data_IF_282288941973
#
_entry.id   IF_282288941973
#
_cell.length_a   1.000
_cell.length_b   1.000
_cell.length_c   1.000
_cell.angle_alpha   90.00
_cell.angle_beta   90.00
_cell.angle_gamma   90.00
#
_symmetry.space_group_name_H-M   'P 1'
#
loop_
_entity.id
_entity.type
_entity.pdbx_description
1 polymer ?
#
# COMPACT_ATOMS: atom_id res chain seq x y z
N UNK A 1 -31.35 -18.18 -0.35
CA UNK A 1 -31.13 -17.12 -0.28
C UNK A 1 -31.89 -16.28 0.92
N UNK A 2 -30.86 -15.87 1.96
CA UNK A 2 -31.40 -14.56 2.93
C UNK A 2 -32.12 -13.38 2.38
N UNK A 3 -32.84 -13.22 3.56
CA UNK A 3 -34.19 -12.10 2.43
C UNK A 3 -33.10 -10.96 2.25
N UNK A 4 -32.64 -10.10 1.46
CA UNK A 4 -31.98 -8.88 1.41
C UNK A 4 -33.20 -7.80 1.48
N UNK A 5 -32.92 -6.86 2.30
CA UNK A 5 -34.15 -6.18 2.67
C UNK A 5 -34.58 -5.59 1.69
N UNK A 6 -36.27 -4.65 1.51
CA UNK A 6 -36.95 -4.90 0.46
C UNK A 6 -36.62 -3.55 -0.07
N UNK A 7 -36.04 -2.22 1.19
CA UNK A 7 -35.78 -1.07 0.77
C UNK A 7 -34.16 -0.46 1.07
N UNK A 8 -33.65 0.00 -0.24
CA UNK A 8 -32.59 0.22 0.34
C UNK A 8 -31.91 1.33 1.90
N UNK A 9 -32.79 2.06 2.08
CA UNK A 9 -32.81 2.54 3.50
C UNK A 9 -32.96 2.07 4.66
N UNK A 10 -33.01 0.22 4.70
CA UNK A 10 -32.56 -0.18 5.60
C UNK A 10 -31.14 -0.74 5.90
N UNK A 11 -30.67 -0.83 4.79
CA UNK A 11 -29.04 -1.01 4.57
C UNK A 11 -28.09 0.43 4.74
N UNK A 12 -28.65 1.50 4.27
CA UNK A 12 -28.30 2.81 4.88
C UNK A 12 -28.88 2.73 6.79
N UNK A 13 -29.71 2.51 7.15
CA UNK A 13 -29.59 3.10 8.34
C UNK A 13 -28.88 1.58 9.43
N UNK A 14 -28.11 0.24 8.65
CA UNK A 14 -27.26 -0.66 9.31
C UNK A 14 -25.67 0.30 9.47
N UNK A 15 -25.14 0.57 8.46
CA UNK A 15 -24.27 1.33 7.96
C UNK A 15 -23.94 2.77 8.75
N UNK A 16 -24.91 3.71 9.18
CA UNK A 16 -25.22 4.55 10.29
C UNK A 16 -24.86 4.01 11.66
N UNK A 17 -25.52 2.94 12.28
CA UNK A 17 -25.02 2.25 12.98
C UNK A 17 -23.71 1.39 13.27
N UNK A 18 -23.26 1.55 12.76
CA UNK A 18 -21.69 0.75 12.76
C UNK A 18 -20.35 1.41 12.14
N UNK A 19 -21.13 3.24 11.66
CA UNK A 19 -20.29 3.31 11.56
C UNK A 19 -19.45 4.43 12.44
N UNK A 20 -19.92 4.55 13.64
CA UNK A 20 -19.51 5.50 14.63
C UNK A 20 -18.26 4.53 15.45
N UNK A 21 -18.85 2.75 15.33
CA UNK A 21 -17.92 1.71 15.62
C UNK A 21 -16.81 1.59 15.08
N UNK A 22 -17.12 1.80 13.75
CA UNK A 22 -15.54 0.86 12.64
C UNK A 22 -15.14 2.43 12.55
N UNK A 23 -15.92 3.89 13.17
CA UNK A 23 -14.87 4.78 13.66
C UNK A 23 -13.67 4.51 14.63
N UNK A 24 -14.17 4.33 15.41
CA UNK A 24 -13.82 4.01 16.99
C UNK A 24 -12.52 3.36 17.08
N UNK A 25 -12.57 2.10 16.12
CA UNK A 25 -11.56 1.05 15.42
C UNK A 25 -11.12 1.36 14.56
N UNK A 26 -10.73 2.05 14.00
CA UNK A 26 -9.99 2.29 12.63
C UNK A 26 -8.22 2.71 12.76
N UNK A 27 -8.31 2.06 13.81
CA UNK A 27 -6.30 2.00 13.99
C UNK A 27 -5.88 0.26 14.12
N UNK A 28 -7.40 -0.32 14.22
CA UNK A 28 -7.37 -2.03 14.25
C UNK A 28 -7.98 -2.41 12.63
N UNK A 29 -8.47 -1.65 12.35
CA UNK A 29 -9.27 -1.91 10.77
C UNK A 29 -8.37 -1.26 9.70
N UNK A 30 -7.84 -2.05 8.41
CA UNK A 30 -6.95 -1.89 7.60
C UNK A 30 -8.32 -1.49 6.44
N UNK A 31 -9.13 -1.77 6.53
CA UNK A 31 -10.41 -1.53 5.70
C UNK A 31 -11.65 -2.19 5.42
N UNK A 32 -12.91 -1.40 4.85
CA UNK A 32 -13.82 -2.59 5.32
C UNK A 32 -14.49 -2.36 3.71
N UNK A 33 -15.01 -4.14 3.60
CA UNK A 33 -15.55 -4.19 2.47
C UNK A 33 -16.79 -4.28 2.47
N UNK A 34 -16.81 -4.07 1.05
CA UNK A 34 -18.43 -3.90 0.58
C UNK A 34 -18.98 -2.49 0.77
N UNK A 35 -20.43 -2.82 0.20
CA UNK A 35 -21.82 -1.66 0.83
C UNK A 35 -22.68 -2.56 1.39
N UNK A 36 -22.30 -3.39 2.00
CA UNK A 36 -23.59 -4.38 2.69
C UNK A 36 -24.74 -4.93 1.47
N UNK A 37 -24.30 -5.34 0.71
CA UNK A 37 -25.47 -6.07 -0.29
C UNK A 37 -24.59 -7.20 -1.21
N UNK A 38 -25.79 -7.91 -1.47
CA UNK A 38 -24.91 -9.24 -1.96
C UNK A 38 -25.12 -10.24 -1.06
N UNK A 39 -24.93 -11.62 -1.50
CA UNK A 39 -24.20 -12.15 -0.68
C UNK A 39 -22.82 -12.58 0.04
N UNK A 40 -22.92 -12.37 0.96
CA UNK A 40 -21.40 -12.54 2.28
C UNK A 40 -20.73 -10.74 1.92
N UNK A 41 -21.75 -9.72 1.29
CA UNK A 41 -21.70 -8.47 1.28
C UNK A 41 -20.70 -7.95 -0.07
N UNK A 42 -20.62 -9.24 -0.74
CA UNK A 42 -19.65 -9.35 -2.03
C UNK A 42 -20.22 -8.38 -3.68
N UNK A 43 -21.28 -7.82 -2.78
CA UNK A 43 -21.53 -6.50 -4.08
C UNK A 43 -22.07 -7.57 -5.74
N UNK A 44 -23.06 -8.72 -5.23
CA UNK A 44 -23.03 -9.59 -6.41
C UNK A 44 -24.69 -9.99 -6.29
N UNK A 45 -25.44 -10.47 -6.86
CA UNK A 45 -26.92 -11.20 -6.62
C UNK A 45 -27.85 -10.08 -5.80
N UNK A 46 -27.93 -8.86 -5.45
CA UNK A 46 -28.02 -7.84 -5.25
C UNK A 46 -29.53 -7.17 -6.45
N UNK A 47 -30.45 -6.58 -5.39
CA UNK A 47 -31.32 -5.55 -6.21
C UNK A 47 -30.82 -4.08 -5.91
N UNK A 48 -29.73 -4.21 -5.51
CA UNK A 48 -29.21 -2.61 -5.18
C UNK A 48 -27.58 -2.17 -6.12
N UNK A 49 -28.09 -2.93 -7.04
CA UNK A 49 -26.41 -3.02 -7.79
C UNK A 49 -26.03 -1.96 -8.72
N UNK A 50 -27.43 -1.25 -9.10
CA UNK A 50 -27.38 -0.31 -9.99
C UNK A 50 -26.45 0.95 -9.55
N UNK A 51 -25.72 1.44 -10.14
CA UNK A 51 -24.20 2.76 -10.21
C UNK A 51 -25.11 3.41 -9.44
N UNK A 52 -26.21 4.00 -9.75
CA UNK A 52 -26.78 5.25 -8.56
C UNK A 52 -27.19 4.66 -6.90
N UNK A 53 -27.42 3.41 -7.09
CA UNK A 53 -27.34 2.88 -5.26
C UNK A 53 -25.95 2.76 -4.63
N UNK A 54 -25.24 1.64 -5.85
CA UNK A 54 -23.53 1.73 -5.34
C UNK A 54 -23.48 2.92 -4.91
N UNK A 55 -23.68 4.19 -5.63
CA UNK A 55 -22.84 5.09 -5.59
C UNK A 55 -23.37 6.19 -3.92
N UNK A 56 -24.79 6.02 -4.04
CA UNK A 56 -25.49 6.08 -2.58
C UNK A 56 -24.80 5.13 -0.91
N UNK A 57 -24.82 3.91 -1.73
CA UNK A 57 -24.75 3.10 -0.36
C UNK A 57 -22.89 3.25 -0.25
N UNK A 58 -21.73 3.61 -0.97
CA UNK A 58 -20.98 3.58 -0.60
C UNK A 58 -20.40 5.14 -0.12
N UNK A 59 -21.20 6.24 -0.59
CA UNK A 59 -21.32 7.58 -0.03
C UNK A 59 -21.79 7.78 1.01
N UNK A 60 -23.11 6.72 1.81
CA UNK A 60 -23.58 7.14 2.86
C UNK A 60 -22.52 5.67 3.95
N UNK A 61 -22.14 4.62 3.63
CA UNK A 61 -21.10 4.06 4.58
C UNK A 61 -19.82 4.88 4.54
N UNK A 62 -19.08 5.96 4.04
CA UNK A 62 -18.34 6.31 4.12
C UNK A 62 -18.25 7.71 5.02
N UNK A 63 -19.28 8.80 4.62
CA UNK A 63 -19.91 9.17 5.75
C UNK A 63 -20.30 9.20 7.28
N UNK A 64 -20.74 8.03 7.21
CA UNK A 64 -21.30 7.80 8.71
C UNK A 64 -19.88 6.74 9.27
N UNK A 65 -18.72 6.80 8.88
CA UNK A 65 -17.01 6.48 9.23
C UNK A 65 -16.32 7.57 9.26
N UNK A 66 -16.94 8.48 8.79
CA UNK A 66 -16.33 10.11 9.02
C UNK A 66 -15.17 9.81 7.85
N UNK A 67 -14.83 8.94 7.15
CA UNK A 67 -13.93 9.41 6.12
C UNK A 67 -12.77 8.41 6.89
N UNK A 68 -12.84 8.03 8.14
CA UNK A 68 -11.78 7.40 8.42
C UNK A 68 -10.67 6.10 8.21
N UNK A 69 -11.86 5.25 7.30
CA UNK A 69 -10.93 3.81 7.04
C UNK A 69 -11.47 4.24 5.36
N UNK A 70 -10.88 3.05 4.74
CA UNK A 70 -10.40 2.91 3.14
C UNK A 70 -11.98 2.01 2.96
N UNK A 71 -12.77 2.38 1.94
CA UNK A 71 -14.15 1.25 1.36
C UNK A 71 -13.21 0.60 0.24
N UNK A 72 -13.52 -0.94 0.51
CA UNK A 72 -12.80 -1.68 -0.61
C UNK A 72 -14.43 -2.18 -1.50
N UNK A 73 -14.29 -2.15 -2.93
CA UNK A 73 -15.45 -2.31 -3.28
C UNK A 73 -14.88 -3.91 -4.35
N UNK A 74 -15.68 -4.65 -4.84
CA UNK A 74 -15.54 -5.50 -5.58
C UNK A 74 -15.22 -6.04 -6.63
N UNK A 75 -15.07 -4.79 -7.62
CA UNK A 75 -14.57 -4.84 -9.09
C UNK A 75 -13.87 -3.63 -9.49
N UNK A 76 -13.22 -3.35 -10.11
CA UNK A 76 -12.64 -2.18 -10.61
C UNK A 76 -13.68 -1.21 -11.30
N UNK A 77 -14.78 -1.56 -11.95
CA UNK A 77 -15.88 -0.78 -12.32
C UNK A 77 -16.38 -0.20 -11.44
N UNK A 78 -16.12 -0.52 -10.05
CA UNK A 78 -17.43 -0.12 -8.94
C UNK A 78 -16.29 1.03 -8.31
N UNK A 79 -15.09 1.09 -8.37
CA UNK A 79 -14.00 1.93 -8.21
C UNK A 79 -14.49 2.74 -8.83
N UNK A 80 -14.33 2.98 -10.83
CA UNK A 80 -14.36 3.86 -11.39
C UNK A 80 -15.76 4.65 -11.36
N UNK A 81 -16.88 3.82 -11.19
CA UNK A 81 -18.50 4.59 -10.71
C UNK A 81 -18.08 5.11 -9.38
N UNK A 82 -17.63 5.01 -8.58
CA UNK A 82 -17.52 6.48 -7.31
C UNK A 82 -16.39 7.06 -7.09
N UNK A 83 -15.27 6.85 -8.32
CA UNK A 83 -14.27 7.87 -8.28
C UNK A 83 -14.62 9.07 -9.28
N UNK A 84 -15.73 8.94 -10.64
CA UNK A 84 -15.94 9.16 -11.68
C UNK A 84 -14.25 9.90 -12.07
N UNK A 85 -14.64 11.19 -12.82
CA UNK A 85 -13.25 11.90 -13.22
C UNK A 85 -12.39 12.13 -12.15
N UNK A 86 -12.41 11.55 -11.17
CA UNK A 86 -11.66 12.46 -10.69
C UNK A 86 -10.34 11.46 -9.51
N UNK A 87 -9.65 11.75 -9.29
CA UNK A 87 -8.79 10.10 -7.89
C UNK A 87 -9.24 9.68 -7.51
N UNK A 88 -9.16 8.58 -7.60
CA UNK A 88 -9.08 7.41 -6.55
C UNK A 88 -8.99 7.80 -4.90
N UNK A 89 -9.60 8.48 -4.15
CA UNK A 89 -9.28 8.33 -2.80
C UNK A 89 -10.48 8.26 -1.95
N UNK A 90 -9.56 7.58 -0.66
CA UNK A 90 -10.24 6.67 0.16
C UNK A 90 -10.93 5.22 0.29
N UNK A 91 -10.83 4.82 -0.95
CA UNK A 91 -11.50 3.58 -1.73
C UNK A 91 -10.42 2.49 -2.34
N UNK A 92 -10.65 1.30 -2.14
CA UNK A 92 -9.93 0.22 -2.14
C UNK A 92 -10.29 -0.83 -3.35
N UNK A 93 -9.74 -1.90 -3.56
CA UNK A 93 -10.42 -2.89 -4.31
C UNK A 93 -10.49 -4.51 -3.17
N UNK A 94 -11.27 -5.49 -3.05
CA UNK A 94 -10.55 -6.68 -2.68
C UNK A 94 -11.45 -7.30 -3.28
N UNK A 95 -10.65 -8.09 -4.12
CA UNK A 95 -11.06 -9.49 -5.12
C UNK A 95 -10.82 -10.55 -4.31
N UNK A 96 -12.36 -11.38 -4.41
CA UNK A 96 -13.26 -12.61 -3.61
C UNK A 96 -12.47 -13.80 -4.24
N UNK A 97 -11.92 -13.68 -5.56
CA UNK A 97 -11.76 -14.65 -6.32
C UNK A 97 -10.13 -15.32 -7.38
N UNK A 98 -9.79 -14.22 -6.40
CA UNK A 98 -8.34 -14.08 -7.42
C UNK A 98 -7.71 -16.07 -7.69
N UNK A 99 -7.35 -16.07 -8.97
CA UNK A 99 -7.07 -17.15 -9.24
C UNK A 99 -7.88 -17.77 -10.10
N UNK A 100 -9.25 -17.98 -9.42
CA UNK A 100 -10.27 -18.76 -9.66
C UNK A 100 -10.34 -19.09 -11.22
N UNK A 101 -10.26 -18.22 -12.24
CA UNK A 101 -10.65 -17.88 -13.33
C UNK A 101 -9.74 -17.46 -14.19
N UNK A 102 -9.65 -16.68 -15.62
CA UNK A 102 -9.01 -15.60 -16.14
C UNK A 102 -9.25 -14.43 -15.65
N UNK A 103 -10.89 -14.40 -15.77
CA UNK A 103 -11.41 -13.05 -15.47
C UNK A 103 -11.85 -12.67 -13.55
N UNK A 104 -11.34 -13.83 -12.66
CA UNK A 104 -11.29 -13.87 -10.97
C UNK A 104 -13.10 -14.16 -10.87
N UNK A 105 -13.51 -14.81 -11.64
CA UNK A 105 -15.58 -15.05 -11.28
C UNK A 105 -15.93 -13.74 -11.49
N UNK A 106 -15.39 -13.20 -12.65
CA UNK A 106 -16.31 -12.06 -13.39
C UNK A 106 -15.69 -10.36 -12.00
N UNK A 107 -14.78 -10.43 -11.43
CA UNK A 107 -13.82 -9.18 -10.93
C UNK A 107 -13.32 -8.64 -12.08
N UNK A 108 -12.90 -9.23 -13.62
CA UNK A 108 -12.60 -8.29 -14.91
C UNK A 108 -13.74 -8.68 -15.54
N UNK A 109 -14.06 -8.11 -16.77
CA UNK A 109 -14.65 -8.28 -18.00
C UNK A 109 -13.85 -8.79 -19.23
N UNK A 110 -14.18 -9.68 -20.28
CA UNK A 110 -13.25 -9.69 -21.75
C UNK A 110 -13.12 -8.86 -22.70
N UNK A 111 -13.86 -7.40 -22.43
CA UNK A 111 -14.02 -6.16 -22.85
C UNK A 111 -12.90 -5.51 -22.84
N UNK A 112 -11.89 -5.04 -24.11
CA UNK A 112 -10.84 -4.26 -23.91
C UNK A 112 -11.38 -2.83 -23.52
N UNK A 113 -10.51 -1.88 -22.79
CA UNK A 113 -11.26 -0.47 -22.78
C UNK A 113 -11.52 0.44 -24.00
N UNK A 114 -11.05 0.31 -25.27
CA UNK A 114 -11.29 0.85 -26.30
C UNK A 114 -12.87 0.48 -26.94
N UNK A 115 -13.16 -0.51 -26.28
CA UNK A 115 -14.33 -1.19 -26.72
C UNK A 115 -15.74 -0.97 -25.49
N UNK A 116 -15.31 -0.73 -24.35
CA UNK A 116 -16.08 -0.78 -23.48
C UNK A 116 -16.62 0.94 -22.53
N UNK A 117 -17.44 0.95 -22.33
CA UNK A 117 -18.46 2.25 -22.04
C UNK A 117 -17.57 1.95 -20.32
N UNK A 118 -17.55 3.31 -19.82
CA UNK A 118 -17.03 3.83 -18.11
C UNK A 118 -17.24 2.82 -17.45
N UNK A 119 -18.44 2.49 -17.21
CA UNK A 119 -19.33 1.50 -16.40
C UNK A 119 -19.37 0.01 -16.94
N UNK A 120 -18.71 -0.16 -17.59
CA UNK A 120 -19.05 -1.64 -18.05
C UNK A 120 -17.30 -2.22 -17.53
N UNK A 121 -17.40 -3.54 -17.12
CA UNK A 121 -15.67 -4.64 -16.64
C UNK A 121 -15.05 -4.36 -18.00
N UNK A 122 -13.64 -3.86 -17.83
CA UNK A 122 -12.79 -3.97 -18.77
C UNK A 122 -12.10 -5.15 -18.55
N UNK A 123 -10.99 -5.88 -19.60
CA UNK A 123 -10.68 -6.59 -19.56
C UNK A 123 -9.65 -6.72 -18.21
N UNK A 124 -9.15 -8.23 -17.29
CA UNK A 124 -8.12 -7.70 -16.55
C UNK A 124 -6.87 -6.83 -17.07
N UNK A 125 -6.26 -6.90 -17.81
CA UNK A 125 -5.08 -6.05 -18.13
C UNK A 125 -5.42 -4.45 -18.17
N UNK A 126 -6.11 -4.32 -19.03
CA UNK A 126 -7.09 -2.60 -18.67
C UNK A 126 -7.51 -2.13 -17.58
N UNK A 127 -7.96 -3.24 -16.56
CA UNK A 127 -8.22 -3.19 -15.03
C UNK A 127 -6.87 -2.69 -14.69
N UNK A 128 -5.93 -3.24 -14.49
CA UNK A 128 -4.77 -3.25 -13.69
C UNK A 128 -4.12 -2.09 -14.12
N UNK A 129 -3.71 -1.70 -15.63
CA UNK A 129 -3.25 -0.28 -16.24
C UNK A 129 -4.23 0.97 -15.62
N UNK A 130 -5.90 0.65 -15.52
CA UNK A 130 -6.19 1.55 -14.52
C UNK A 130 -5.89 2.38 -13.29
N UNK A 131 -5.78 0.67 -12.38
CA UNK A 131 -5.27 0.37 -11.00
C UNK A 131 -3.92 1.11 -10.62
N UNK A 132 -2.68 0.90 -11.37
CA UNK A 132 -1.53 1.31 -11.94
C UNK A 132 -1.16 2.30 -11.97
N UNK A 133 -2.26 3.37 -12.61
CA UNK A 133 -2.31 4.75 -13.07
C UNK A 133 -2.51 5.64 -11.81
N UNK A 134 -3.00 5.06 -10.96
CA UNK A 134 -3.70 6.03 -10.18
C UNK A 134 -2.36 6.79 -9.41
N UNK A 135 -2.51 7.96 -8.99
CA UNK A 135 -1.58 8.84 -8.52
C UNK A 135 -1.37 8.12 -7.07
N UNK A 136 -2.53 7.88 -6.58
CA UNK A 136 -2.79 7.64 -4.87
C UNK A 136 -3.04 6.03 -4.45
N UNK A 137 -2.11 5.41 -3.87
CA UNK A 137 -2.33 4.02 -4.21
C UNK A 137 -2.97 3.58 -3.71
N UNK A 138 -4.24 2.60 -4.42
CA UNK A 138 -5.33 1.91 -4.16
C UNK A 138 -5.08 0.24 -3.34
N UNK A 139 -5.25 0.54 -2.15
CA UNK A 139 -5.31 -0.36 -1.37
C UNK A 139 -6.00 -2.06 -2.01
N UNK A 140 -5.13 -2.86 -2.43
CA UNK A 140 -5.79 -3.88 -2.95
C UNK A 140 -5.54 -5.04 -2.26
N UNK A 141 -6.63 -5.83 -2.13
CA UNK A 141 -6.42 -7.25 -1.89
C UNK A 141 -7.43 -8.46 -1.98
N UNK A 142 -7.71 -9.20 -1.20
CA UNK A 142 -9.14 -10.71 -1.49
C UNK A 142 -8.47 -11.89 -0.59
N UNK A 143 -9.34 -12.70 -1.61
CA UNK A 143 -9.33 -14.36 -1.46
C UNK A 143 -8.67 -14.81 -2.47
N UNK A 144 -7.85 -15.60 -2.53
CA UNK A 144 -6.43 -16.81 -3.55
C UNK A 144 -7.77 -18.02 -3.80
N UNK A 145 -8.56 -18.31 -4.45
CA UNK A 145 -8.80 -19.84 -4.82
C UNK A 145 -8.06 -20.75 -5.78
N UNK A 146 -8.51 -22.03 -5.79
CA UNK A 146 -8.00 -22.81 -6.89
C UNK A 146 -8.84 -22.70 -7.73
N UNK A 147 -7.79 -23.04 -9.01
CA UNK A 147 -8.46 -22.44 -10.20
C UNK A 147 -7.67 -22.57 -11.15
N UNK A 148 -7.26 -21.46 -12.17
CA UNK A 148 -6.11 -21.81 -13.06
C UNK A 148 -4.80 -22.42 -12.08
N UNK A 149 -4.20 -23.08 -13.30
CA UNK A 149 -2.81 -23.20 -12.33
C UNK A 149 -1.53 -22.60 -13.23
N UNK A 150 -0.91 -21.96 -12.06
CA UNK A 150 0.09 -20.55 -12.75
C UNK A 150 1.37 -21.31 -12.33
N UNK A 151 2.41 -21.13 -13.06
CA UNK A 151 3.85 -21.30 -12.18
C UNK A 151 4.00 -20.08 -11.23
N UNK A 152 4.79 -20.00 -10.20
CA UNK A 152 5.32 -19.09 -9.26
C UNK A 152 5.08 -17.99 -9.24
N UNK A 153 6.37 -17.65 -11.08
CA UNK A 153 6.45 -16.40 -11.14
C UNK A 153 5.11 -15.95 -11.33
N UNK A 154 4.67 -16.48 -12.24
CA UNK A 154 3.15 -16.12 -13.03
C UNK A 154 2.40 -15.28 -12.00
N UNK A 155 2.42 -16.16 -10.60
CA UNK A 155 1.50 -15.59 -9.28
C UNK A 155 2.18 -14.90 -8.71
N UNK A 156 3.10 -14.75 -8.55
CA UNK A 156 3.74 -13.25 -7.96
C UNK A 156 4.11 -12.10 -9.16
N UNK A 157 3.70 -12.46 -10.32
CA UNK A 157 3.71 -11.14 -11.09
C UNK A 157 2.34 -10.55 -11.45
N UNK A 158 1.55 -11.72 -11.04
CA UNK A 158 -0.19 -11.27 -11.36
C UNK A 158 0.01 -10.24 -9.74
N UNK A 159 0.64 -10.59 -8.52
CA UNK A 159 0.17 -10.21 -7.16
C UNK A 159 1.13 -8.85 -7.50
N UNK A 160 2.08 -8.79 -8.12
CA UNK A 160 2.81 -7.16 -8.39
C UNK A 160 1.94 -6.52 -9.52
N UNK A 161 1.38 -6.65 -10.41
CA UNK A 161 0.12 -5.80 -11.18
C UNK A 161 -0.86 -5.46 -10.29
N UNK A 162 -1.36 -5.66 -9.74
CA UNK A 162 -2.74 -5.69 -8.86
C UNK A 162 -2.22 -4.83 -7.48
N UNK A 163 -1.03 -4.90 -7.35
CA UNK A 163 -0.39 -3.90 -6.18
C UNK A 163 -0.81 -4.18 -5.17
N UNK A 164 -1.02 -6.01 -4.32
CA UNK A 164 -1.61 -6.75 -3.61
C UNK A 164 -1.18 -5.72 -2.10
N UNK A 165 -1.47 -5.62 -1.27
CA UNK A 165 -1.86 -5.29 -0.14
C UNK A 165 -2.12 -6.25 1.35
N UNK A 166 -2.83 -6.93 1.24
CA UNK A 166 -3.27 -8.18 2.26
C UNK A 166 -4.17 -9.52 1.58
N UNK A 167 -3.94 -10.58 1.80
CA UNK A 167 -4.50 -11.92 1.81
C UNK A 167 -5.11 -12.37 2.96
N UNK A 168 -6.21 -12.75 2.55
CA UNK A 168 -6.67 -13.92 3.60
C UNK A 168 -6.00 -15.63 3.31
N UNK A 169 -5.11 -15.70 4.58
CA UNK A 169 -4.40 -16.34 4.61
C UNK A 169 -4.68 -18.09 4.91
N UNK A 170 -6.09 -18.13 4.86
CA UNK A 170 -6.54 -19.44 5.28
C UNK A 170 -8.11 -19.52 4.50
N UNK A 171 -8.59 -19.13 3.61
CA UNK A 171 -9.73 -18.74 2.65
C UNK A 171 -9.63 -20.12 1.81
N UNK A 172 -9.16 -20.40 1.37
CA UNK A 172 -8.93 -21.69 0.20
C UNK A 172 -8.19 -22.58 0.95
N UNK A 173 -8.29 -23.77 1.33
CA UNK A 173 -7.21 -24.79 2.14
C UNK A 173 -6.46 -25.44 0.79
N UNK A 174 -6.92 -25.65 -0.54
CA UNK A 174 -6.74 -26.53 -1.57
C UNK A 174 -4.94 -25.40 -2.40
N UNK A 175 -5.50 -23.93 -2.35
CA UNK A 175 -4.60 -23.29 -3.10
C UNK A 175 -3.67 -22.85 -1.75
N UNK A 176 -3.83 -22.74 -0.74
CA UNK A 176 -3.12 -22.51 0.66
C UNK A 176 -1.57 -23.54 0.63
N UNK A 177 -2.34 -24.91 0.27
CA UNK A 177 -1.72 -26.25 0.51
C UNK A 177 -0.67 -26.40 -1.03
N UNK A 178 -1.39 -25.70 -1.89
CA UNK A 178 -0.48 -26.12 -3.48
C UNK A 178 0.59 -24.70 -3.28
N UNK A 179 0.43 -23.66 -2.66
CA UNK A 179 1.38 -22.48 -2.29
C UNK A 179 2.49 -22.43 -0.88
N UNK A 180 1.90 -23.68 -0.23
CA UNK A 180 2.97 -24.39 0.99
C UNK A 180 3.92 -25.18 0.25
N UNK A 181 3.57 -25.80 -0.53
CA UNK A 181 3.99 -27.14 -1.53
C UNK A 181 5.02 -26.37 -2.24
N UNK A 182 4.67 -25.87 -3.32
CA UNK A 182 5.62 -25.29 -4.25
C UNK A 182 6.78 -23.93 -3.73
N UNK A 183 7.68 -24.85 -4.10
CA UNK A 183 9.64 -24.43 -3.21
C UNK A 183 10.12 -23.65 -4.97
N UNK A 184 10.30 -22.59 -4.13
CA UNK A 184 11.33 -21.61 -4.80
C UNK A 184 12.66 -21.61 -4.79
N UNK A 185 13.17 -21.32 -6.09
CA UNK A 185 15.22 -21.37 -5.62
C UNK A 185 15.64 -20.90 -4.16
N UNK A 186 14.85 -20.12 -3.58
CA UNK A 186 15.35 -19.27 -2.49
C UNK A 186 15.45 -20.64 -1.09
N UNK A 187 14.54 -21.26 -1.22
CA UNK A 187 14.58 -22.24 -0.50
C UNK A 187 12.76 -22.13 0.18
N UNK A 188 12.53 -20.61 -0.37
CA UNK A 188 11.04 -20.49 0.69
C UNK A 188 9.79 -21.66 -0.06
N UNK A 189 9.13 -21.70 0.31
CA UNK A 189 8.06 -21.39 -0.08
C UNK A 189 7.04 -20.25 -0.70
N UNK A 190 6.53 -20.66 -1.95
CA UNK A 190 5.69 -19.61 -2.58
C UNK A 190 4.66 -19.13 -1.68
N UNK A 191 3.73 -19.57 -0.43
CA UNK A 191 3.35 -18.88 0.70
C UNK A 191 3.92 -18.04 1.25
N UNK A 192 5.30 -18.39 1.82
CA UNK A 192 6.44 -17.44 2.06
C UNK A 192 6.72 -16.39 1.92
N UNK A 193 6.94 -16.50 0.36
CA UNK A 193 7.68 -15.27 -0.26
C UNK A 193 6.30 -14.69 -0.55
N UNK A 194 5.02 -15.02 -0.88
CA UNK A 194 3.60 -14.39 -0.97
C UNK A 194 3.82 -13.32 0.71
N UNK A 195 3.50 -13.73 1.30
CA UNK A 195 3.11 -13.11 3.12
C UNK A 195 4.53 -12.45 3.00
N UNK A 196 6.08 -12.45 2.71
CA UNK A 196 6.85 -11.59 2.68
C UNK A 196 6.38 -10.41 2.10
N UNK A 197 6.10 -10.24 0.97
CA UNK A 197 5.48 -9.41 -0.08
C UNK A 197 4.53 -9.00 -0.04
N UNK A 198 3.50 -8.92 0.47
CA UNK A 198 2.18 -8.27 0.61
C UNK A 198 2.46 -6.81 2.03
N UNK A 199 1.89 -5.79 0.74
CA UNK A 199 2.00 -4.10 0.91
C UNK A 199 3.37 -4.18 0.47
N UNK A 200 4.03 -2.87 1.44
CA UNK A 200 5.25 -2.19 0.96
C UNK A 200 6.09 -2.96 1.85
N UNK A 201 7.54 -3.26 1.23
CA UNK A 201 8.43 -3.57 1.85
C UNK A 201 10.00 -2.65 1.61
N UNK A 202 9.78 -1.42 2.20
CA UNK A 202 10.85 -0.55 1.59
C UNK A 202 12.26 -1.03 2.53
N UNK A 203 13.09 -1.43 1.64
CA UNK A 203 14.97 -1.42 2.20
C UNK A 203 15.70 -0.28 1.58
N UNK A 204 16.50 0.44 2.23
CA UNK A 204 17.70 0.97 2.17
C UNK A 204 18.62 0.66 1.59
N UNK A 205 19.21 0.34 0.53
CA UNK A 205 20.13 -0.11 -0.22
C UNK A 205 21.59 0.20 -0.32
N UNK A 206 21.43 1.14 -0.41
CA UNK A 206 22.86 2.14 0.06
C UNK A 206 22.45 3.78 0.49
N UNK A 207 23.69 3.94 1.05
CA UNK A 207 23.67 6.02 1.11
C UNK A 207 25.18 6.44 1.00
N UNK A 208 24.91 7.16 -0.16
CA UNK A 208 26.28 7.72 -0.38
C UNK A 208 26.56 9.74 -0.36
N UNK A 209 27.85 9.89 -0.06
CA UNK A 209 27.94 11.44 -0.29
C UNK A 209 27.89 11.51 -1.53
N UNK A 210 27.28 12.37 -2.15
CA UNK A 210 27.99 13.07 -3.53
C UNK A 210 27.79 14.89 -3.79
N UNK A 211 28.20 15.38 -3.60
CA UNK A 211 28.17 16.82 -4.55
C UNK A 211 27.87 17.64 -3.36
N UNK A 212 28.54 17.31 -1.75
CA UNK A 212 27.85 17.87 -0.73
C UNK A 212 25.96 17.33 -0.16
N UNK A 213 25.49 16.51 -0.78
CA UNK A 213 23.92 15.70 -0.26
C UNK A 213 24.39 14.62 -0.08
N UNK A 214 23.26 13.87 0.84
CA UNK A 214 23.55 12.81 1.21
C UNK A 214 22.37 11.87 0.09
N UNK A 215 22.91 10.97 -0.66
CA UNK A 215 21.63 10.25 -1.75
C UNK A 215 21.82 8.90 -0.80
N UNK A 216 20.38 9.03 -1.09
CA UNK A 216 19.82 7.33 -0.55
C UNK A 216 18.98 6.40 -1.54
N UNK A 217 19.31 5.38 -1.98
CA UNK A 217 18.89 4.41 -2.36
C UNK A 217 17.69 4.07 -1.95
N UNK A 218 16.37 3.79 -2.29
CA UNK A 218 15.59 3.03 -1.71
C UNK A 218 14.64 1.90 -2.67
N UNK A 219 14.67 1.07 -2.01
CA UNK A 219 13.47 -0.18 -3.10
C UNK A 219 12.73 -0.65 -2.04
N UNK A 220 11.65 -0.53 -3.20
CA UNK A 220 10.59 -1.59 -2.27
C UNK A 220 9.96 -2.66 -2.91
N UNK A 221 10.52 -3.85 -2.07
CA UNK A 221 10.77 -4.79 -2.60
C UNK A 221 8.78 -5.66 -2.17
N UNK A 222 7.91 -4.98 -1.88
CA UNK A 222 6.74 -5.65 -1.35
C UNK A 222 6.24 -5.37 -2.67
N UNK A 223 4.93 -5.61 -2.58
CA UNK A 223 3.63 -5.77 -4.12
C UNK A 223 2.69 -4.11 -4.30
N UNK A 224 2.80 -3.55 -2.82
CA UNK A 224 2.37 -2.53 -2.92
C UNK A 224 3.41 -1.36 -2.26
N UNK A 225 2.51 0.06 -2.64
CA UNK A 225 2.96 1.00 -1.99
C UNK A 225 2.52 1.38 -0.95
N UNK A 226 2.97 2.04 0.03
CA UNK A 226 2.82 2.49 1.49
C UNK A 226 1.74 3.61 1.29
N UNK A 227 0.61 2.77 1.31
CA UNK A 227 -1.04 3.47 1.84
C UNK A 227 -1.05 4.32 2.86
N UNK A 228 -0.58 4.67 3.22
CA UNK A 228 -0.40 5.49 4.79
C UNK A 228 0.05 6.98 4.77
N UNK A 229 -0.75 7.59 4.36
CA UNK A 229 0.47 8.99 4.07
C UNK A 229 1.43 9.02 5.73
N UNK A 230 2.91 9.02 5.13
CA UNK A 230 4.35 8.98 6.05
C UNK A 230 4.93 10.03 5.47
N UNK A 231 6.08 10.13 6.54
CA UNK A 231 6.90 11.61 6.05
C UNK A 231 7.97 10.50 6.53
N UNK A 232 9.15 10.87 5.44
CA UNK A 232 10.77 9.87 5.45
C UNK A 232 11.41 11.65 6.75
N UNK A 233 11.95 11.28 7.89
CA UNK A 233 12.63 11.68 8.32
C UNK A 233 14.27 10.80 8.71
N UNK A 234 15.18 12.01 8.37
CA UNK A 234 16.78 11.93 8.66
C UNK A 234 16.50 12.54 10.59
N UNK A 235 17.25 11.43 10.70
CA UNK A 235 17.57 11.72 12.48
C UNK A 235 19.12 11.90 12.33
N UNK A 236 19.25 12.75 12.80
CA UNK A 236 20.93 13.04 13.30
C UNK A 236 21.17 12.75 15.04
N UNK A 237 22.39 12.42 15.45
CA UNK A 237 22.56 11.77 16.91
C UNK A 237 23.86 12.31 17.33
N UNK A 238 24.29 12.58 18.18
CA UNK A 238 25.26 12.95 18.74
C UNK A 238 25.85 12.64 19.93
N UNK A 239 26.89 12.78 20.67
CA UNK A 239 27.08 11.87 21.98
C UNK A 239 26.14 10.97 22.62
N UNK A 240 26.27 9.61 22.07
CA UNK A 240 25.48 8.50 22.21
C UNK A 240 24.16 8.83 22.49
N UNK A 241 23.38 10.01 21.84
CA UNK A 241 21.84 9.73 21.82
C UNK A 241 21.58 10.33 22.76
N UNK A 242 22.49 11.74 23.33
CA UNK A 242 22.22 12.96 24.45
C UNK A 242 21.19 13.93 23.64
N UNK A 243 21.81 13.94 22.56
CA UNK A 243 21.25 15.11 21.39
C UNK A 243 20.62 14.52 20.18
N UNK A 244 19.66 14.66 19.40
CA UNK A 244 19.01 14.58 18.18
C UNK A 244 17.80 15.52 17.49
N UNK A 245 18.70 15.88 16.21
CA UNK A 245 18.20 16.47 15.18
C UNK A 245 17.41 16.16 14.23
N UNK A 246 16.10 16.28 14.24
CA UNK A 246 15.19 15.47 12.95
C UNK A 246 14.66 16.81 12.04
N UNK A 247 15.22 16.09 10.71
CA UNK A 247 14.69 16.62 9.68
C UNK A 247 13.72 16.42 8.72
N UNK A 248 13.16 16.90 8.26
CA UNK A 248 12.08 15.91 7.27
C UNK A 248 12.48 15.77 6.04
N UNK A 249 12.71 14.46 5.34
CA UNK A 249 13.61 14.86 3.85
C UNK A 249 12.07 15.43 3.23
N UNK A 250 12.63 15.65 1.69
CA UNK A 250 11.93 15.90 0.88
C UNK A 250 11.73 14.83 0.09
N UNK A 251 11.08 14.18 0.43
CA UNK A 251 10.92 12.86 -0.35
C UNK A 251 9.27 11.71 -0.04
N UNK A 252 8.56 11.72 -1.37
CA UNK A 252 7.27 11.06 -0.75
C UNK A 252 7.78 9.90 -1.33
N UNK A 253 7.61 9.22 -0.04
CA UNK A 253 7.66 7.36 0.48
C UNK A 253 6.46 6.86 -0.16
N UNK A 254 5.45 7.39 -0.04
CA UNK A 254 3.81 6.76 -0.62
C UNK A 254 3.93 6.65 -2.59
N UNK A 255 5.32 7.57 -3.06
CA UNK A 255 5.04 7.31 -4.01
C UNK A 255 5.93 5.93 -4.76
N UNK A 256 6.80 5.34 -3.74
CA UNK A 256 7.83 4.12 -4.47
C UNK A 256 6.87 3.07 -4.18
N UNK A 257 6.34 2.77 -5.39
CA UNK A 257 5.37 1.76 -5.75
C UNK A 257 6.55 0.24 -5.74
N UNK A 258 5.47 -0.79 -5.42
CA UNK A 258 6.06 -1.89 -5.25
C UNK A 258 6.96 -2.87 -6.29
N UNK A 259 8.35 -3.05 -6.08
CA UNK A 259 9.17 -3.71 -7.41
C UNK A 259 9.85 -2.30 -7.85
N UNK A 260 9.82 -0.95 -7.33
CA UNK A 260 10.63 0.00 -7.63
C UNK A 260 11.30 0.32 -6.87
N UNK A 261 12.65 1.09 -7.51
CA UNK A 261 13.88 1.52 -7.04
C UNK A 261 13.64 2.60 -7.18
N UNK A 262 14.45 4.04 -6.41
CA UNK A 262 14.35 5.19 -6.36
C UNK A 262 15.46 5.86 -5.06
N UNK A 263 15.68 7.46 -5.49
CA UNK A 263 17.07 7.30 -4.89
C UNK A 263 15.95 8.35 -4.53
N UNK A 264 15.91 8.95 -3.22
CA UNK A 264 15.83 10.48 -2.26
C UNK A 264 17.67 10.90 -2.06
N UNK A 265 17.23 12.51 -2.40
CA UNK A 265 18.53 13.28 -2.35
C UNK A 265 18.18 13.96 -0.80
N UNK A 266 18.96 14.05 0.03
CA UNK A 266 19.13 14.67 1.42
C UNK A 266 20.02 15.45 1.49
N UNK A 267 19.58 16.62 2.02
CA UNK A 267 20.62 18.33 2.15
C UNK A 267 20.64 18.05 3.98
N UNK A 268 21.55 18.03 4.14
CA UNK A 268 22.26 18.11 5.58
C UNK A 268 22.06 19.53 6.08
N UNK A 269 21.05 20.26 6.91
CA UNK A 269 21.41 21.86 7.04
C UNK A 269 22.51 21.53 8.54
N UNK A 270 23.14 21.88 8.08
CA UNK A 270 23.78 22.28 9.34
C UNK A 270 23.14 23.65 10.55
N UNK A 271 23.17 23.43 11.82
CA UNK A 271 22.61 24.20 13.12
C UNK A 271 23.82 24.85 13.32
N UNK A 272 23.52 25.85 14.10
CA UNK A 272 24.20 27.09 14.78
C UNK A 272 25.18 26.24 15.99
N UNK A 273 24.62 25.27 16.18
CA UNK A 273 25.00 24.75 17.46
C UNK A 273 25.88 23.49 16.91
N UNK A 274 25.96 23.37 15.83
CA UNK A 274 26.18 22.47 15.29
C UNK A 274 28.14 21.94 15.47
N UNK A 275 28.73 21.54 16.45
CA UNK A 275 30.37 22.12 17.14
C UNK A 275 30.78 21.46 15.77
N UNK A 276 31.93 21.92 15.50
CA UNK A 276 32.71 21.87 14.42
C UNK A 276 33.92 20.48 15.20
N UNK A 277 33.69 19.47 13.87
CA UNK A 277 34.76 18.03 14.33
C UNK A 277 34.07 17.08 15.13
N UNK A 278 32.81 17.71 15.32
CA UNK A 278 31.63 16.25 16.14
C UNK A 278 31.44 15.07 14.88
N UNK A 279 31.31 13.74 15.70
CA UNK A 279 30.73 12.85 14.94
C UNK A 279 29.27 12.97 14.93
N UNK A 280 28.69 12.44 14.41
CA UNK A 280 26.76 12.39 13.79
C UNK A 280 26.35 11.15 13.26
N UNK A 281 25.85 10.48 14.15
CA UNK A 281 25.22 9.08 13.69
C UNK A 281 24.10 9.47 12.84
N UNK A 282 23.74 9.09 11.54
CA UNK A 282 22.82 9.52 10.74
C UNK A 282 21.70 8.11 10.56
N UNK A 283 20.31 8.67 11.25
CA UNK A 283 19.53 7.53 10.87
C UNK A 283 18.06 7.87 9.72
N UNK A 284 17.70 6.96 9.27
CA UNK A 284 16.64 7.37 8.64
C UNK A 284 15.36 6.38 9.29
N UNK A 285 14.02 7.21 9.51
CA UNK A 285 12.54 6.63 9.96
C UNK A 285 11.51 7.43 8.89
N UNK A 286 10.70 6.15 8.67
CA UNK A 286 9.51 6.34 8.45
C UNK A 286 8.31 7.00 9.13
N UNK A 287 7.90 7.47 9.41
CA UNK A 287 6.65 8.17 10.44
C UNK A 287 5.50 8.18 9.65
N UNK A 288 4.25 7.65 10.24
CA UNK A 288 2.87 7.74 9.95
C UNK A 288 2.75 9.25 10.05
N UNK A 289 2.10 10.28 9.60
CA UNK A 289 1.46 11.48 9.82
C UNK A 289 0.43 11.72 10.56
N UNK A 290 -0.43 10.52 10.44
CA UNK A 290 -1.72 10.75 11.72
C UNK A 290 -1.47 10.79 12.81
N UNK A 291 -0.15 10.11 13.49
CA UNK A 291 -0.10 9.66 14.62
C UNK A 291 1.49 10.07 15.34
N UNK A 292 2.04 9.96 14.12
CA UNK A 292 3.65 10.20 14.62
C UNK A 292 4.43 8.54 14.64
N UNK A 293 3.65 7.77 14.39
CA UNK A 293 4.49 5.80 14.77
C UNK A 293 4.92 5.68 13.69
N UNK A 294 6.04 5.33 14.33
CA UNK A 294 7.49 4.82 13.60
C UNK A 294 6.97 3.67 12.31
N UNK A 295 7.18 3.78 10.78
CA UNK A 295 6.93 2.04 10.51
C UNK A 295 8.65 1.53 10.44
N UNK A 296 8.31 0.15 10.46
CA UNK A 296 9.88 0.00 9.82
C UNK A 296 10.64 -0.64 8.88
N UNK A 297 11.58 -0.06 8.65
CA UNK A 297 12.33 -0.41 7.13
C UNK A 297 12.47 -2.04 6.91
N UNK A 298 12.37 -2.47 5.97
CA UNK A 298 12.60 -4.41 5.92
C UNK A 298 14.41 -4.60 5.95
N UNK A 299 15.34 -3.74 6.14
CA UNK A 299 16.56 -3.77 6.76
C UNK A 299 16.36 -5.00 7.47
N UNK A 300 18.01 -5.55 7.87
CA UNK A 300 18.20 -6.50 8.95
C UNK A 300 18.57 -5.88 10.33
N UNK A 301 17.67 -5.92 11.27
CA UNK A 301 17.81 -5.02 12.63
C UNK A 301 17.79 -4.02 12.36
N UNK A 302 16.71 -3.65 11.50
CA UNK A 302 16.15 -2.04 11.60
C UNK A 302 15.05 -2.18 12.72
N UNK A 303 14.43 -1.09 13.12
CA UNK A 303 14.00 -0.96 14.31
C UNK A 303 12.57 0.01 13.60
N UNK A 304 12.63 1.14 14.92
CA UNK A 304 12.14 2.37 14.22
C UNK A 304 12.56 3.39 13.72
N UNK A 305 14.27 2.97 13.45
CA UNK A 305 14.68 3.74 12.72
C UNK A 305 16.18 3.02 11.93
N UNK A 306 16.71 3.25 10.90
CA UNK A 306 17.76 2.54 10.26
C UNK A 306 18.71 3.60 10.38
N UNK A 307 20.09 2.63 10.59
CA UNK A 307 21.18 3.71 11.14
C UNK A 307 21.76 2.98 9.27
N UNK A 308 22.08 4.76 8.47
CA UNK A 308 22.59 4.98 7.18
C UNK A 308 23.59 5.21 6.82
N UNK A 309 24.52 5.57 7.62
CA UNK A 309 25.75 6.23 8.19
C UNK A 309 26.27 7.08 9.43
N UNK A 310 27.47 8.06 8.89
CA UNK A 310 27.90 8.97 10.34
C UNK A 310 28.43 10.26 9.29
N UNK A 311 28.95 11.46 10.23
CA UNK A 311 28.82 12.69 9.21
C UNK A 311 29.60 13.38 10.47
N UNK A 312 30.78 13.76 9.66
CA UNK A 312 31.38 14.99 10.51
C UNK A 312 31.28 15.93 10.09
N UNK A 313 30.48 16.80 11.41
CA UNK A 313 30.48 17.90 11.17
C UNK A 313 31.56 18.79 10.52
N UNK A 314 31.40 19.62 9.69
CA UNK A 314 32.35 20.66 8.73
C UNK A 314 32.01 22.20 9.13
N UNK A 315 33.24 22.79 10.10
CA UNK A 315 32.62 23.90 10.78
C UNK A 315 32.67 24.79 8.92
N UNK A 316 31.70 25.76 9.19
CA UNK A 316 30.95 26.59 8.41
C UNK A 316 32.31 27.28 7.95
N UNK A 317 32.10 27.28 6.32
CA UNK A 317 32.55 28.33 5.19
C UNK A 317 33.91 27.71 4.98
N UNK A 318 34.09 27.62 3.55
CA UNK A 318 34.64 26.93 2.46
C UNK A 318 35.11 25.72 1.74
N UNK A 319 34.07 25.03 1.01
CA UNK A 319 34.43 23.47 0.56
C UNK A 319 35.61 23.17 0.11
N UNK A 320 36.16 22.26 0.16
CA UNK A 320 37.36 21.50 -0.34
C UNK A 320 37.07 20.01 0.06
N UNK A 321 36.09 20.01 -1.18
CA UNK A 321 36.13 18.03 -1.34
C UNK A 321 37.86 17.52 -1.03
N UNK A 322 37.75 16.41 -0.38
CA UNK A 322 38.50 15.72 -0.03
C UNK A 322 37.84 14.65 -0.64
N UNK A 323 37.76 13.63 -1.53
CA UNK A 323 37.58 12.61 -2.21
C UNK A 323 38.40 11.43 -1.29
N UNK A 324 37.80 10.47 -0.36
CA UNK A 324 38.48 9.14 0.28
C UNK A 324 38.09 8.31 -1.06
N UNK A 325 38.49 8.28 -1.99
CA UNK A 325 39.08 6.79 -1.90
C UNK A 325 39.26 5.67 -1.63
N UNK A 326 38.86 4.64 -0.95
CA UNK A 326 39.39 3.70 -0.64
C UNK A 326 38.03 2.46 -0.44
#
# INVERSE_FOLDING_TARGET
MEREPQRIFVVQRHMQALGSLAERYADAILTVQGVFVGSWGEMHTSRFLRPDQICLLAQTWQEAMHHALTLSVRKPVHLRMLAGNRPVRGLGLYDDAMFAGADHMGTFGDVPREAADWEEPWCAADEQAYLSGQDENILCGGEALAGIKLSAEAVLEELQKMQVTYLNSIYDPARMAEWKACRLPSGKSLYEEIGSRLGYRICVLCAEWKKGSLWVTLKNEGFSAVCQKTDLLLIRECDEGKEQKVQKVPYEICGLKGGQTDVAKVEIVAGEDDGEGKEEKLYLSMVRKKDGKPLPFANEGAGSRLLIGRWMVQGGLHGREKGNTD
#
